data_IF_916993551685
#
_entry.id   IF_916993551685
#
_cell.length_a   1.000
_cell.length_b   1.000
_cell.length_c   1.000
_cell.angle_alpha   90.00
_cell.angle_beta   90.00
_cell.angle_gamma   90.00
#
_symmetry.space_group_name_H-M   'P 1'
#
loop_
_entity.id
_entity.type
_entity.pdbx_description
1 polymer ?
#
# COMPACT_ATOMS: atom_id res chain seq x y z
N UNK A 1 -32.71 43.23 -10.45
CA UNK A 1 -32.48 41.76 -10.57
C UNK A 1 -31.88 40.74 -10.54
N UNK A 2 -32.02 40.16 -9.55
CA UNK A 2 -31.17 39.14 -9.14
C UNK A 2 -30.86 37.86 -10.03
N UNK A 3 -30.74 36.95 -10.51
CA UNK A 3 -30.28 35.99 -11.18
C UNK A 3 -30.31 34.83 -10.18
N UNK A 4 -31.36 34.27 -9.40
CA UNK A 4 -31.55 32.82 -8.96
C UNK A 4 -30.58 32.30 -9.86
N UNK A 5 -29.17 31.17 -9.79
CA UNK A 5 -29.03 30.30 -10.56
C UNK A 5 -29.46 28.62 -9.77
N UNK A 6 -30.56 28.12 -10.04
CA UNK A 6 -30.83 27.01 -9.12
C UNK A 6 -29.88 25.67 -9.60
N UNK A 7 -28.83 25.65 -8.58
CA UNK A 7 -27.95 24.38 -8.87
C UNK A 7 -29.26 23.25 -9.24
N UNK A 8 -29.18 22.95 -10.00
CA UNK A 8 -30.00 21.92 -10.01
C UNK A 8 -29.78 20.13 -9.54
N UNK A 9 -30.65 19.33 -9.22
CA UNK A 9 -31.02 18.05 -8.43
C UNK A 9 -29.53 17.24 -8.15
N UNK A 10 -29.30 17.24 -9.65
CA UNK A 10 -27.94 16.68 -9.92
C UNK A 10 -26.64 16.88 -8.97
N UNK A 11 -26.46 18.23 -9.01
CA UNK A 11 -24.97 18.60 -8.22
C UNK A 11 -25.02 18.58 -7.16
N UNK A 12 -26.54 18.12 -6.33
CA UNK A 12 -26.81 17.82 -4.80
C UNK A 12 -26.72 16.96 -4.21
N UNK A 13 -27.11 15.88 -5.43
CA UNK A 13 -26.66 14.71 -5.32
C UNK A 13 -25.27 14.56 -4.86
N UNK A 14 -24.38 14.89 -5.93
CA UNK A 14 -23.28 14.51 -6.26
C UNK A 14 -22.51 14.87 -5.28
N UNK A 15 -22.76 16.01 -4.35
CA UNK A 15 -22.49 16.49 -3.21
C UNK A 15 -22.59 15.50 -1.83
N UNK A 16 -23.69 15.19 -2.06
CA UNK A 16 -24.35 14.00 -1.07
C UNK A 16 -23.47 12.87 -1.04
N UNK A 17 -23.03 12.33 -2.36
CA UNK A 17 -22.84 11.20 -2.19
C UNK A 17 -21.19 11.34 -1.73
N UNK A 18 -20.15 12.34 -2.48
CA UNK A 18 -18.94 13.18 -1.60
C UNK A 18 -18.44 13.07 -0.37
N UNK A 19 -19.68 13.92 -0.05
CA UNK A 19 -19.57 13.63 2.21
C UNK A 19 -19.90 12.32 2.30
N UNK A 20 -20.50 11.45 1.70
CA UNK A 20 -20.83 10.23 2.11
C UNK A 20 -19.48 9.58 2.09
N UNK A 21 -18.82 9.46 1.18
CA UNK A 21 -17.56 8.69 0.57
C UNK A 21 -16.60 9.40 1.51
N UNK A 22 -16.43 10.69 1.98
CA UNK A 22 -15.29 11.15 2.77
C UNK A 22 -15.85 10.54 4.20
N UNK A 23 -16.87 10.82 4.64
CA UNK A 23 -17.35 10.34 6.07
C UNK A 23 -16.60 8.99 6.13
N UNK A 24 -17.00 7.88 5.63
CA UNK A 24 -16.87 6.27 5.66
C UNK A 24 -14.94 6.41 5.42
N UNK A 25 -14.39 7.42 4.89
CA UNK A 25 -13.12 7.35 4.69
C UNK A 25 -12.41 7.82 5.93
N UNK A 26 -13.11 8.65 6.69
CA UNK A 26 -12.52 9.10 7.64
C UNK A 26 -12.77 8.06 9.33
N UNK A 27 -13.61 7.65 8.69
CA UNK A 27 -14.05 6.53 9.90
C UNK A 27 -13.21 5.09 10.08
N UNK A 28 -13.37 4.61 8.42
CA UNK A 28 -11.91 4.06 8.11
C UNK A 28 -10.60 3.92 8.74
N UNK A 29 -10.23 5.11 8.28
CA UNK A 29 -9.09 5.19 8.88
C UNK A 29 -8.73 6.08 10.28
N UNK A 30 -9.89 6.37 11.07
CA UNK A 30 -9.44 6.53 12.53
C UNK A 30 -9.78 5.52 12.90
N UNK A 31 -11.00 4.25 12.46
CA UNK A 31 -10.57 2.93 13.45
C UNK A 31 -9.07 1.85 12.77
N UNK A 32 -8.84 2.18 11.86
CA UNK A 32 -7.09 1.54 11.97
C UNK A 32 -6.08 2.33 12.34
N UNK A 33 -6.14 3.25 13.01
CA UNK A 33 -5.57 4.30 13.17
C UNK A 33 -5.28 4.11 14.68
N UNK A 34 -6.06 3.94 15.01
CA UNK A 34 -6.85 3.67 16.70
C UNK A 34 -5.66 2.01 17.34
N UNK A 35 -5.90 1.05 16.81
CA UNK A 35 -4.83 0.20 16.70
C UNK A 35 -3.45 0.34 16.92
N UNK A 36 -2.54 0.93 16.09
CA UNK A 36 -1.41 0.94 16.33
C UNK A 36 -0.85 2.07 17.62
N UNK A 37 -1.83 3.04 17.69
CA UNK A 37 -1.57 4.21 18.79
C UNK A 37 -2.24 2.94 20.16
N UNK A 38 -2.95 2.45 20.33
CA UNK A 38 -3.38 1.54 21.48
C UNK A 38 -2.13 0.77 21.71
N UNK A 39 -1.01 -0.28 20.85
CA UNK A 39 -0.37 -1.02 21.04
C UNK A 39 1.12 -0.53 21.29
N UNK A 40 1.05 1.46 20.79
CA UNK A 40 2.72 1.92 21.36
C UNK A 40 2.36 2.51 22.54
N UNK A 41 1.10 2.94 22.98
CA UNK A 41 0.80 3.43 24.29
C UNK A 41 0.83 2.29 25.54
N UNK A 42 0.56 0.74 25.44
CA UNK A 42 0.62 -0.20 25.86
C UNK A 42 2.43 -0.73 26.04
N UNK A 43 3.08 -0.53 25.29
CA UNK A 43 4.59 -0.37 24.73
C UNK A 43 4.91 0.46 25.90
N UNK A 44 4.86 1.88 25.65
CA UNK A 44 5.15 2.64 26.46
C UNK A 44 4.99 2.48 28.52
N UNK A 45 3.48 2.17 28.32
CA UNK A 45 3.52 1.54 29.98
C UNK A 45 4.17 0.42 30.16
N UNK A 46 4.48 -0.48 29.44
CA UNK A 46 5.37 -1.40 29.74
C UNK A 46 6.23 -1.28 30.07
N UNK A 47 7.26 -0.67 28.93
CA UNK A 47 8.74 -0.05 29.13
C UNK A 47 9.12 0.79 30.07
N UNK A 48 8.40 1.59 31.11
CA UNK A 48 8.52 2.60 32.46
C UNK A 48 8.43 1.60 33.69
N UNK A 49 7.38 0.18 33.62
CA UNK A 49 7.34 -0.37 34.32
C UNK A 49 8.76 -1.77 34.53
N UNK A 50 9.30 -1.41 33.77
CA UNK A 50 10.16 -2.86 33.50
C UNK A 50 11.57 -1.65 33.39
N UNK A 51 11.65 -0.39 33.46
CA UNK A 51 12.65 0.05 33.73
C UNK A 51 12.98 0.87 35.36
N UNK A 52 11.64 0.47 35.97
CA UNK A 52 11.29 0.65 37.44
C UNK A 52 11.71 -0.30 37.86
N UNK A 53 11.29 -1.78 37.41
CA UNK A 53 12.21 -2.75 37.80
C UNK A 53 13.69 -2.98 38.17
N UNK A 54 14.36 -2.46 36.70
CA UNK A 54 15.77 -2.78 36.60
C UNK A 54 15.98 -3.61 35.52
N UNK A 55 14.54 -4.22 34.31
CA UNK A 55 14.83 -4.63 33.59
C UNK A 55 15.08 -3.82 32.43
N UNK A 56 16.35 -3.87 31.81
CA UNK A 56 16.66 -2.65 30.55
C UNK A 56 16.67 -3.64 29.36
N UNK A 57 16.51 -4.85 29.04
CA UNK A 57 16.38 -5.60 28.23
C UNK A 57 14.78 -5.40 27.50
N UNK A 58 14.10 -6.04 28.71
CA UNK A 58 12.85 -5.88 28.81
C UNK A 58 12.13 -4.69 28.24
N UNK A 59 12.82 -3.23 28.86
CA UNK A 59 12.45 -2.22 28.37
C UNK A 59 13.16 -1.65 26.87
N UNK A 60 13.86 -2.19 26.69
CA UNK A 60 14.44 -1.89 25.15
C UNK A 60 13.94 -2.52 23.74
N UNK A 61 13.35 -4.13 24.21
CA UNK A 61 12.09 -4.52 23.58
C UNK A 61 11.11 -3.31 23.32
N UNK A 62 10.85 -3.27 24.16
CA UNK A 62 9.44 -2.34 24.20
C UNK A 62 9.16 -0.99 23.53
N UNK A 63 10.56 -0.71 23.61
CA UNK A 63 11.01 0.97 22.84
C UNK A 63 10.87 0.22 21.47
N UNK A 64 12.05 -0.62 21.07
CA UNK A 64 11.77 -1.31 19.57
C UNK A 64 9.68 -0.86 19.13
N UNK A 65 9.25 -1.53 20.00
CA UNK A 65 7.99 -2.00 19.53
C UNK A 65 7.11 -0.63 19.39
N UNK A 66 7.86 0.46 19.98
CA UNK A 66 7.25 1.84 19.53
C UNK A 66 7.30 2.44 18.42
N UNK A 67 9.13 2.42 18.04
CA UNK A 67 9.23 2.20 16.78
C UNK A 67 8.72 2.02 15.98
N UNK A 68 9.01 0.70 15.62
CA UNK A 68 7.85 0.25 14.23
C UNK A 68 6.53 0.38 14.27
N UNK A 69 5.87 0.46 15.21
CA UNK A 69 4.15 1.32 15.22
C UNK A 69 4.12 2.59 15.10
N UNK A 70 5.30 3.24 15.44
CA UNK A 70 5.06 4.59 14.87
C UNK A 70 5.40 4.94 13.41
N UNK A 71 6.38 4.07 12.68
CA UNK A 71 6.61 3.89 11.45
C UNK A 71 5.56 3.33 10.77
N UNK A 72 4.26 2.40 10.93
CA UNK A 72 3.63 1.76 10.76
C UNK A 72 2.25 2.89 10.48
N UNK A 73 2.41 3.75 11.85
CA UNK A 73 1.36 5.04 11.52
C UNK A 73 1.59 5.66 10.28
N UNK A 74 2.91 6.28 10.51
CA UNK A 74 3.42 7.40 9.25
C UNK A 74 3.20 6.69 8.11
N UNK A 75 3.16 5.15 7.97
CA UNK A 75 3.15 4.67 5.95
C UNK A 75 1.51 5.00 6.26
N UNK A 76 0.43 4.32 7.22
CA UNK A 76 -0.77 4.07 6.77
C UNK A 76 -1.29 5.78 6.48
N UNK A 77 -0.49 7.09 7.19
CA UNK A 77 -1.14 8.51 7.38
C UNK A 77 -1.09 8.65 5.73
N UNK A 78 0.09 8.35 5.25
CA UNK A 78 0.63 8.55 3.89
C UNK A 78 -0.52 8.06 2.68
N UNK A 79 -0.50 6.40 3.00
CA UNK A 79 -1.70 6.03 2.46
C UNK A 79 -2.93 6.56 2.25
N UNK A 80 -3.25 7.41 3.11
CA UNK A 80 -4.92 8.12 3.18
C UNK A 80 -4.59 8.94 2.92
N UNK A 81 -3.47 9.59 3.08
CA UNK A 81 -3.22 11.43 2.03
C UNK A 81 -3.30 10.67 0.70
N UNK A 82 -2.89 9.47 0.14
CA UNK A 82 -2.35 9.24 -1.14
C UNK A 82 -3.69 9.20 -1.82
N UNK A 83 -4.03 8.06 -1.33
CA UNK A 83 -5.99 7.74 -1.76
C UNK A 83 -6.67 8.76 -1.29
N UNK A 84 -6.63 9.80 -0.71
CA UNK A 84 -7.40 11.17 -0.76
C UNK A 84 -7.07 12.11 -2.23
N UNK A 85 -6.08 12.25 -2.51
CA UNK A 85 -5.29 12.90 -3.60
C UNK A 85 -5.50 12.33 -4.85
N UNK A 86 -5.12 11.11 -5.22
CA UNK A 86 -6.04 10.34 -6.09
C UNK A 86 -6.82 10.53 -6.67
N UNK A 87 -8.09 10.13 -5.43
CA UNK A 87 -9.31 10.45 -6.24
C UNK A 87 -9.58 11.95 -6.45
N UNK A 88 -9.03 12.97 -5.68
CA UNK A 88 -9.16 14.03 -6.62
C UNK A 88 -8.57 14.35 -7.64
N UNK A 89 -7.50 14.04 -7.95
CA UNK A 89 -6.68 14.11 -9.36
C UNK A 89 -5.75 14.86 -8.90
N UNK A 90 -5.20 15.46 -7.66
CA UNK A 90 -4.19 16.19 -7.48
C UNK A 90 -3.37 15.90 -6.76
N UNK A 91 -2.85 14.85 -7.13
CA UNK A 91 -1.10 14.07 -6.02
C UNK A 91 -0.19 14.38 -7.02
N UNK A 92 0.53 15.55 -6.52
CA UNK A 92 1.59 15.91 -6.69
C UNK A 92 2.93 14.65 -7.13
N UNK A 93 3.09 14.91 -8.53
CA UNK A 93 4.99 14.44 -8.59
C UNK A 93 6.04 14.76 -8.40
N UNK A 94 7.36 14.35 -8.22
CA UNK A 94 8.42 14.40 -8.20
C UNK A 94 9.12 13.26 -8.79
N UNK A 95 9.03 13.54 -10.40
CA UNK A 95 9.59 12.62 -10.98
C UNK A 95 11.35 13.30 -11.60
N UNK A 96 12.10 11.84 -11.47
CA UNK A 96 13.26 12.04 -11.68
C UNK A 96 13.57 11.10 -12.85
N UNK A 97 14.74 10.98 -12.92
CA UNK A 97 15.56 9.35 -13.89
C UNK A 97 15.58 8.49 -13.18
N UNK A 98 14.95 7.69 -12.78
CA UNK A 98 15.15 6.35 -11.36
C UNK A 98 15.43 4.97 -11.97
N UNK A 99 16.37 4.36 -11.31
CA UNK A 99 16.55 3.01 -12.41
C UNK A 99 15.18 1.82 -11.84
N UNK A 100 14.64 1.04 -12.40
CA UNK A 100 13.24 0.52 -11.70
C UNK A 100 14.10 -0.43 -10.33
N UNK A 101 15.42 -1.38 -10.69
CA UNK A 101 15.73 -1.93 -9.59
C UNK A 101 16.50 -1.43 -8.34
N UNK A 102 16.41 -0.61 -7.84
CA UNK A 102 17.13 0.37 -7.08
C UNK A 102 15.42 0.69 -6.56
N UNK A 103 14.10 0.72 -7.03
CA UNK A 103 12.48 1.30 -6.45
C UNK A 103 12.61 -0.19 -6.36
N UNK A 104 12.91 -1.24 -6.62
CA UNK A 104 12.28 -2.41 -6.06
C UNK A 104 12.82 -3.15 -5.12
N UNK A 105 14.38 -3.02 -5.00
CA UNK A 105 15.05 -3.17 -4.03
C UNK A 105 14.19 -2.50 -2.60
N UNK A 106 14.26 -0.87 -2.77
CA UNK A 106 13.82 0.34 -1.84
C UNK A 106 12.19 -0.66 -1.17
N UNK A 107 11.40 -0.98 -2.12
CA UNK A 107 9.83 -1.62 -1.89
C UNK A 107 10.18 -2.50 -0.80
N UNK A 108 10.91 -3.81 -1.70
CA UNK A 108 11.60 -5.03 -1.28
C UNK A 108 11.96 -4.89 0.60
N UNK A 109 12.78 -3.94 0.60
CA UNK A 109 13.31 -4.00 1.77
C UNK A 109 12.14 -3.28 3.14
N UNK A 110 11.65 -2.69 2.43
CA UNK A 110 10.39 -1.64 3.87
C UNK A 110 9.10 -2.88 3.36
N UNK A 111 8.72 -3.80 2.66
CA UNK A 111 7.60 -4.21 3.01
C UNK A 111 7.93 -5.67 3.92
N UNK A 112 9.38 -6.18 3.79
CA UNK A 112 9.71 -6.64 4.68
C UNK A 112 10.22 -6.87 5.95
N UNK A 113 10.50 -5.10 6.12
CA UNK A 113 11.30 -4.79 7.57
C UNK A 113 9.64 -4.38 8.13
N UNK A 114 8.50 -4.07 7.44
CA UNK A 114 6.85 -3.43 8.29
C UNK A 114 6.59 -4.59 8.44
N UNK A 115 6.70 -6.13 8.07
CA UNK A 115 5.79 -7.30 8.54
C UNK A 115 6.61 -8.15 9.42
N UNK A 116 8.21 -7.38 9.59
CA UNK A 116 9.04 -8.16 10.91
C UNK A 116 9.23 -9.68 10.61
N UNK A 117 8.88 -10.00 12.40
CA UNK A 117 8.97 -11.54 12.02
C UNK A 117 7.69 -11.95 11.83
N UNK A 118 6.71 -11.33 11.12
CA UNK A 118 5.30 -12.37 11.01
C UNK A 118 5.68 -12.90 9.86
N UNK A 119 6.76 -12.75 8.49
CA UNK A 119 6.35 -13.22 7.86
C UNK A 119 8.07 -13.45 7.59
N UNK A 120 8.67 -14.68 7.46
CA UNK A 120 9.73 -15.41 7.39
C UNK A 120 9.99 -15.92 5.75
N UNK A 121 9.78 -15.49 4.70
CA UNK A 121 9.98 -16.01 3.32
C UNK A 121 10.36 -14.77 2.47
N UNK A 122 11.67 -15.57 1.09
CA UNK A 122 12.51 -15.20 0.69
C UNK A 122 11.60 -14.52 -0.75
N UNK A 123 11.86 -13.23 -0.88
CA UNK A 123 11.85 -12.68 -2.20
C UNK A 123 12.77 -12.52 -3.27
N UNK A 124 12.52 -13.27 -4.37
CA UNK A 124 13.11 -13.42 -4.95
C UNK A 124 13.15 -12.10 -6.70
N UNK A 125 14.38 -11.81 -7.20
CA UNK A 125 14.00 -10.32 -7.71
C UNK A 125 15.07 -10.86 -9.06
N UNK A 126 14.10 -10.81 -10.35
CA UNK A 126 14.80 -10.80 -11.55
C UNK A 126 14.26 -10.16 -12.39
N UNK A 127 15.04 -8.48 -12.17
CA UNK A 127 14.71 -7.41 -12.91
C UNK A 127 16.23 -7.00 -13.35
N UNK A 128 15.63 -6.55 -14.79
CA UNK A 128 16.40 -6.06 -15.93
C UNK A 128 17.62 -5.25 -15.89
N UNK A 129 19.11 -5.11 -16.03
CA UNK A 129 19.36 -3.85 -15.42
C UNK A 129 18.98 -2.97 -16.83
N UNK A 130 19.34 -1.36 -17.17
CA UNK A 130 19.01 -0.26 -17.58
C UNK A 130 17.60 -0.34 -17.55
N UNK A 131 16.80 -0.43 -17.09
CA UNK A 131 15.11 -0.50 -17.18
C UNK A 131 15.14 1.04 -16.47
N UNK A 132 15.15 2.13 -16.95
CA UNK A 132 15.45 3.50 -16.80
C UNK A 132 13.94 4.43 -16.94
N UNK A 133 13.30 4.74 -15.91
CA UNK A 133 12.07 5.64 -16.28
C UNK A 133 12.05 7.04 -15.45
N UNK A 134 11.02 7.92 -15.80
CA UNK A 134 10.55 9.04 -15.50
C UNK A 134 9.88 9.31 -14.62
N UNK A 135 10.11 8.88 -13.01
CA UNK A 135 9.27 8.09 -12.44
C UNK A 135 9.41 9.16 -11.04
N UNK A 136 8.41 8.86 -9.98
CA UNK A 136 8.53 9.49 -8.52
C UNK A 136 9.21 8.26 -7.74
N UNK A 137 10.31 8.23 -7.59
CA UNK A 137 10.77 7.17 -6.57
C UNK A 137 10.08 6.92 -5.48
N UNK A 138 9.77 7.46 -4.53
CA UNK A 138 9.07 7.33 -3.50
C UNK A 138 7.61 7.05 -4.03
N UNK A 139 6.78 6.82 -4.77
CA UNK A 139 5.20 6.49 -5.45
C UNK A 139 5.90 5.35 -5.85
N UNK A 140 6.49 5.20 -6.95
CA UNK A 140 6.78 4.05 -7.06
C UNK A 140 7.15 3.01 -6.71
N UNK A 141 8.08 3.45 -5.57
CA UNK A 141 8.40 2.36 -4.65
C UNK A 141 7.33 1.88 -3.56
N UNK A 142 6.33 2.80 -3.22
CA UNK A 142 5.12 2.16 -2.61
C UNK A 142 3.92 1.81 -2.93
N UNK A 143 4.18 1.60 -4.75
CA UNK A 143 3.44 0.67 -5.67
C UNK A 143 3.62 -0.63 -5.38
N UNK A 144 5.01 -0.51 -5.76
CA UNK A 144 5.77 -1.71 -5.33
C UNK A 144 5.03 -2.58 -4.80
N UNK A 145 5.69 -1.88 -3.09
CA UNK A 145 5.74 -2.28 -1.91
C UNK A 145 4.23 -3.00 -1.50
N UNK A 146 2.93 -2.21 -1.78
CA UNK A 146 2.11 -2.60 -1.67
C UNK A 146 1.72 -3.94 -2.63
N UNK A 147 1.92 -4.15 -3.61
CA UNK A 147 2.15 -5.46 -4.28
C UNK A 147 2.70 -6.69 -3.52
N UNK A 148 4.14 -6.44 -3.27
CA UNK A 148 5.02 -7.20 -2.10
C UNK A 148 4.29 -7.36 -1.39
N UNK A 149 3.84 -6.41 -0.45
CA UNK A 149 3.06 -6.63 1.02
C UNK A 149 2.10 -7.96 0.82
N UNK A 150 1.17 -7.54 -0.45
CA UNK A 150 0.03 -8.43 -0.44
C UNK A 150 0.52 -9.77 -0.66
N UNK A 151 1.33 -10.19 -1.44
CA UNK A 151 1.74 -11.57 -1.91
C UNK A 151 2.88 -11.81 -0.58
N UNK A 152 3.44 -11.41 0.22
CA UNK A 152 4.00 -11.54 1.38
C UNK A 152 2.60 -12.32 2.29
N UNK A 153 2.09 -11.36 2.47
CA UNK A 153 0.97 -11.75 3.21
C UNK A 153 0.05 -12.79 2.84
N UNK A 154 -0.79 -12.64 1.77
CA UNK A 154 -2.25 -13.88 0.85
C UNK A 154 -1.36 -14.62 0.20
N UNK A 155 0.12 -14.90 -0.31
CA UNK A 155 0.73 -15.76 -1.28
C UNK A 155 0.75 -17.01 -0.65
N UNK A 156 1.31 -17.94 -1.06
CA UNK A 156 1.42 -19.11 -0.53
C UNK A 156 2.91 -19.08 0.65
N UNK A 157 2.38 -19.28 2.10
CA UNK A 157 3.73 -19.32 2.98
C UNK A 157 5.33 -20.49 2.81
N UNK A 158 4.96 -21.70 2.01
CA UNK A 158 5.66 -22.77 1.67
C UNK A 158 6.91 -22.15 -0.19
N UNK A 159 6.32 -20.74 -0.54
CA UNK A 159 6.59 -20.42 -1.65
C UNK A 159 7.32 -19.13 -1.57
N UNK A 160 8.23 -18.62 -2.08
CA UNK A 160 9.40 -17.23 -1.90
C UNK A 160 8.00 -16.46 -3.17
N UNK A 161 8.12 -15.33 -2.68
CA UNK A 161 7.55 -14.25 -3.17
C UNK A 161 8.52 -13.75 -4.73
N UNK A 162 8.05 -13.89 -5.66
CA UNK A 162 8.97 -13.68 -7.00
C UNK A 162 8.26 -12.45 -7.36
N UNK A 163 9.35 -11.39 -8.04
CA UNK A 163 9.05 -10.17 -8.60
C UNK A 163 10.04 -10.26 -10.07
N UNK A 164 9.29 -10.27 -10.92
CA UNK A 164 10.20 -10.53 -12.34
C UNK A 164 9.65 -9.31 -13.19
N UNK A 165 10.74 -9.04 -13.74
CA UNK A 165 10.37 -7.78 -14.47
C UNK A 165 10.44 -8.09 -16.14
N UNK A 166 10.36 -7.74 -17.25
CA UNK A 166 10.62 -7.47 -18.69
C UNK A 166 10.11 -6.01 -19.21
N UNK A 167 11.08 -6.00 -19.98
CA UNK A 167 10.91 -4.88 -20.83
C UNK A 167 10.43 -4.82 -22.14
N UNK A 168 9.23 -4.28 -22.85
CA UNK A 168 8.51 -4.56 -24.06
C UNK A 168 8.63 -2.85 -24.38
N UNK A 169 9.76 -2.45 -25.35
CA UNK A 169 9.92 -1.41 -26.01
C UNK A 169 10.12 -0.67 -25.43
N UNK A 170 9.08 0.77 -25.54
CA UNK A 170 9.30 1.61 -24.37
C UNK A 170 8.75 1.49 -22.81
N UNK A 171 8.47 0.28 -22.73
CA UNK A 171 7.44 -0.07 -21.05
C UNK A 171 8.36 -0.97 -20.52
N UNK A 172 8.07 -0.73 -19.29
CA UNK A 172 8.74 -2.37 -18.50
C UNK A 172 7.47 -2.80 -17.71
N UNK A 173 7.31 -4.01 -17.99
CA UNK A 173 6.39 -5.01 -17.02
C UNK A 173 7.23 -5.70 -16.03
N UNK A 174 6.25 -5.15 -14.52
CA UNK A 174 7.04 -6.09 -13.99
C UNK A 174 5.88 -6.91 -13.09
N UNK A 175 5.54 -8.29 -12.83
CA UNK A 175 4.90 -9.09 -12.36
C UNK A 175 5.13 -9.75 -11.12
N UNK A 176 4.37 -9.22 -9.70
CA UNK A 176 4.97 -9.79 -8.41
C UNK A 176 3.74 -11.12 -7.87
N UNK A 177 4.28 -12.37 -7.44
CA UNK A 177 3.86 -13.59 -7.43
C UNK A 177 3.92 -14.04 -6.11
N UNK A 178 2.81 -14.16 -5.22
CA UNK A 178 3.30 -14.96 -3.57
C UNK A 178 2.82 -16.64 -4.11
N UNK A 179 2.50 -17.38 -5.15
CA UNK A 179 2.36 -18.65 -5.23
C UNK A 179 1.01 -18.73 -4.78
N UNK A 180 0.21 -18.20 -4.39
CA UNK A 180 -1.32 -18.25 -3.33
C UNK A 180 -2.51 -18.56 -4.76
N UNK A 181 -3.27 -19.09 -4.63
CA UNK A 181 -4.48 -19.28 -5.30
C UNK A 181 -5.06 -17.96 -5.60
N UNK A 182 -5.14 -16.78 -5.27
CA UNK A 182 -4.99 -15.61 -5.12
C UNK A 182 -6.83 -15.19 -4.78
N UNK A 183 -7.17 -14.42 -5.11
CA UNK A 183 -9.16 -13.62 -4.96
C UNK A 183 -9.67 -14.47 -5.36
N UNK A 184 -10.84 -14.74 -5.30
CA UNK A 184 -12.37 -14.87 -5.81
C UNK A 184 -12.78 -14.35 -7.30
N UNK A 185 -12.80 -15.20 -8.53
CA UNK A 185 -13.51 -14.38 -9.65
C UNK A 185 -14.33 -13.06 -9.32
N UNK A 186 -15.75 -13.26 -8.14
CA UNK A 186 -16.10 -12.23 -7.95
C UNK A 186 -15.60 -10.90 -7.32
N UNK A 187 -14.42 -11.13 -6.78
CA UNK A 187 -13.64 -10.38 -5.48
C UNK A 187 -13.01 -9.39 -7.13
N UNK A 188 -12.44 -10.02 -7.88
CA UNK A 188 -11.60 -9.20 -9.09
C UNK A 188 -12.16 -7.76 -9.18
N UNK A 189 -13.53 -8.14 -9.71
CA UNK A 189 -13.83 -6.38 -9.66
C UNK A 189 -13.62 -5.75 -9.10
N UNK A 190 -13.98 -5.59 -7.36
CA UNK A 190 -13.21 -5.13 -6.55
C UNK A 190 -12.14 -4.28 -5.62
N UNK A 191 -11.08 -5.33 -6.51
CA UNK A 191 -9.45 -5.03 -5.70
C UNK A 191 -9.01 -4.13 -5.62
N UNK A 192 -9.55 -3.28 -6.69
CA UNK A 192 -8.83 -2.00 -6.85
C UNK A 192 -9.88 -0.73 -5.87
N UNK A 193 -10.85 -0.91 -5.82
CA UNK A 193 -11.70 -0.01 -4.79
C UNK A 193 -11.42 0.55 -3.23
N UNK A 194 -11.68 1.29 -2.75
CA UNK A 194 -11.33 1.88 -1.75
C UNK A 194 -11.74 1.29 -0.85
N UNK A 195 -10.82 1.01 0.35
CA UNK A 195 -11.21 0.02 1.07
C UNK A 195 -11.61 -1.31 1.10
N UNK A 196 -11.53 -1.54 -0.18
CA UNK A 196 -12.09 -3.11 0.05
C UNK A 196 -10.73 -4.04 0.18
N UNK A 197 -11.14 -5.30 1.16
CA UNK A 197 -10.87 -6.18 1.74
C UNK A 197 -11.54 -7.44 1.20
N UNK A 198 -10.74 -8.65 0.32
CA UNK A 198 -11.36 -9.83 0.13
C UNK A 198 -11.90 -10.40 1.44
N UNK A 199 -12.60 -11.45 0.96
CA UNK A 199 -13.24 -12.03 2.04
C UNK A 199 -12.45 -12.78 2.97
N UNK A 200 -11.26 -13.81 2.18
CA UNK A 200 -10.03 -14.53 3.22
C UNK A 200 -9.23 -13.57 4.21
N UNK A 201 -9.40 -12.19 3.58
CA UNK A 201 -8.36 -11.03 4.62
C UNK A 201 -9.46 -11.04 6.07
N UNK A 202 -10.65 -10.92 5.40
CA UNK A 202 -11.46 -9.97 6.60
C UNK A 202 -11.82 -11.37 7.36
N UNK A 203 -11.66 -12.47 7.28
CA UNK A 203 -11.92 -13.57 8.34
C UNK A 203 -11.07 -13.76 8.71
N UNK A 204 -9.81 -13.84 8.43
CA UNK A 204 -8.44 -14.09 8.86
C UNK A 204 -7.79 -12.84 10.24
N UNK A 205 -8.58 -11.86 10.12
CA UNK A 205 -8.35 -11.03 11.01
C UNK A 205 -7.37 -10.26 10.70
N UNK A 206 -6.83 -10.13 9.28
CA UNK A 206 -5.75 -9.64 9.14
C UNK A 206 -5.56 -8.45 9.03
N UNK A 207 -4.69 -7.30 9.33
CA UNK A 207 -4.65 -5.70 9.55
C UNK A 207 -4.44 -5.16 8.26
N UNK A 208 -5.31 -4.24 7.92
CA UNK A 208 -5.17 -3.54 6.73
C UNK A 208 -5.81 -2.91 6.14
N UNK A 209 -5.97 -1.63 5.88
CA UNK A 209 -6.98 -0.35 5.24
C UNK A 209 -7.34 -0.40 4.09
N UNK A 210 -6.96 -1.55 3.53
CA UNK A 210 -7.95 -1.63 1.45
C UNK A 210 -7.42 -0.58 0.72
N UNK A 211 -6.52 0.16 1.24
CA UNK A 211 -5.77 1.31 0.08
C UNK A 211 -4.75 0.70 -0.27
N UNK A 212 -4.21 -0.25 -0.49
CA UNK A 212 -2.74 -0.47 -1.13
C UNK A 212 -3.08 -0.53 -2.35
N UNK A 213 -3.95 -1.61 -2.65
CA UNK A 213 -3.61 -1.85 -4.36
C UNK A 213 -4.56 -0.61 -4.96
N UNK A 214 -6.02 0.08 -4.33
CA UNK A 214 -5.98 1.42 -4.80
C UNK A 214 -4.87 2.49 -5.19
N UNK A 215 -4.51 2.17 -4.51
CA UNK A 215 -3.36 3.64 -4.09
C UNK A 215 -2.24 3.14 -5.50
N UNK A 216 -1.53 1.91 -5.16
CA UNK A 216 -0.67 1.36 -5.91
C UNK A 216 -0.95 1.51 -8.04
N UNK A 217 -2.58 1.39 -7.91
CA UNK A 217 -2.79 1.46 -9.28
C UNK A 217 -3.13 3.00 -10.02
N UNK A 218 -3.41 3.93 -8.61
CA UNK A 218 -3.50 5.27 -9.22
C UNK A 218 -2.32 6.06 -9.04
N UNK A 219 -1.11 5.55 -8.35
CA UNK A 219 0.34 5.80 -8.14
C UNK A 219 0.61 5.59 -9.91
N UNK A 220 0.78 4.42 -10.50
CA UNK A 220 0.98 3.89 -12.02
C UNK A 220 0.30 4.59 -12.94
N UNK A 221 -0.98 4.83 -12.50
CA UNK A 221 -1.66 5.54 -13.69
C UNK A 221 -1.53 7.09 -13.99
N UNK A 222 -0.83 7.41 -12.87
CA UNK A 222 -0.42 9.03 -13.03
C UNK A 222 1.28 8.89 -13.22
N UNK A 223 1.65 7.90 -13.39
CA UNK A 223 3.01 7.58 -14.15
C UNK A 223 2.59 7.49 -15.81
N UNK A 224 1.64 7.39 -16.21
CA UNK A 224 1.17 6.77 -17.24
C UNK A 224 1.08 5.44 -17.68
N UNK A 225 1.04 4.42 -16.60
CA UNK A 225 1.20 2.42 -16.61
C UNK A 225 -0.47 2.61 -16.16
N UNK A 226 -0.38 1.09 -15.81
CA UNK A 226 -1.68 0.74 -14.69
C UNK A 226 -0.81 -0.46 -14.19
N UNK A 227 -2.00 -0.68 -12.99
CA UNK A 227 -1.46 -1.91 -12.47
C UNK A 227 -2.87 -2.63 -12.63
N UNK A 228 -2.54 -4.23 -12.96
CA UNK A 228 -4.02 -5.34 -13.26
C UNK A 228 -3.68 -6.40 -12.27
N UNK A 229 -4.56 -7.11 -11.99
CA UNK A 229 -4.56 -8.46 -11.80
C UNK A 229 -4.53 -9.80 -12.97
N UNK A 230 -3.56 -10.67 -12.88
CA UNK A 230 -3.24 -11.25 -13.97
C UNK A 230 -3.82 -12.53 -14.25
N UNK A 231 -3.10 -13.59 -12.87
CA UNK A 231 -3.89 -14.86 -12.96
C UNK A 231 -3.81 -15.24 -11.41
N UNK A 232 -4.22 -16.22 -10.77
CA UNK A 232 -4.21 -16.32 -9.03
C UNK A 232 -3.94 -15.44 -8.53
N UNK A 233 -2.94 -15.30 -8.05
CA UNK A 233 -2.04 -14.01 -7.01
C UNK A 233 -0.98 -13.36 -7.75
N UNK A 234 -1.28 -13.55 -8.92
CA UNK A 234 -0.48 -12.36 -9.62
C UNK A 234 -0.65 -11.10 -10.41
N UNK A 235 0.14 -10.18 -9.59
CA UNK A 235 -0.26 -8.33 -9.87
C UNK A 235 0.58 -7.93 -10.71
N UNK A 236 0.36 -7.31 -11.89
CA UNK A 236 1.20 -6.90 -12.91
C UNK A 236 1.24 -5.32 -12.50
N UNK A 237 2.38 -4.45 -12.31
CA UNK A 237 2.74 -3.26 -13.11
C UNK A 237 3.02 -2.99 -14.36
N UNK A 238 2.61 -1.85 -15.13
CA UNK A 238 3.11 -1.46 -16.21
C UNK A 238 3.47 -0.35 -15.90
N UNK A 239 4.56 0.40 -16.32
CA UNK A 239 5.49 1.57 -16.75
C UNK A 239 6.15 2.28 -17.24
N UNK A 240 5.87 3.05 -17.95
CA UNK A 240 6.96 3.84 -19.12
C UNK A 240 8.28 3.82 -19.14
N UNK A 241 8.86 3.65 -19.47
CA UNK A 241 10.58 3.29 -19.62
C UNK A 241 10.87 5.15 -20.19
N UNK A 242 12.17 5.87 -19.76
CA UNK A 242 12.78 7.01 -20.49
C UNK A 242 13.22 6.82 -21.71
N UNK A 243 12.81 7.53 -22.40
CA UNK A 243 13.51 7.31 -23.96
C UNK A 243 14.79 8.03 -23.85
#
# INVERSE_FOLDING_TARGET
MARNLHRGPALEVQQVAGAQEAEEFMAVAAHDLRNPIAVVRASAQMAQRQIARGDVAGAQTRLKSIVEQTDRLTEMLESFLDAARIGTGNLPLRTERVELRSVVEHAVDRAVASLGDQVDRAVELDIPDGCIGTWDHARIARAVRALVSNALIYGDATQPVRLHAEREGERVRMVVSGGGPGPDTEEVTHLFERFYRGRSAAEAGQSGSGLGLFTARGIARLHGGDVRRIEGDQFEIELPLAS
#
